data_IF_317973635274
#
_entry.id   IF_317973635274
#
_cell.length_a   1.000
_cell.length_b   1.000
_cell.length_c   1.000
_cell.angle_alpha   90.00
_cell.angle_beta   90.00
_cell.angle_gamma   90.00
#
_symmetry.space_group_name_H-M   'P 1'
#
loop_
_entity.id
_entity.type
_entity.pdbx_description
1 polymer ?
#
# COMPACT_ATOMS: atom_id res chain seq x y z
N UNK A 1 20.09 14.98 -9.47
CA UNK A 1 18.00 14.86 -8.57
C UNK A 1 17.05 15.44 -9.12
N UNK A 2 16.58 14.92 -9.47
CA UNK A 2 14.65 15.24 -9.78
C UNK A 2 13.92 15.97 -8.85
N UNK A 3 13.27 16.76 -8.82
CA UNK A 3 12.74 17.74 -8.18
C UNK A 3 11.34 16.95 -7.12
N UNK A 4 10.83 16.99 -5.98
CA UNK A 4 10.43 16.41 -4.84
C UNK A 4 8.82 15.62 -5.76
N UNK A 5 8.47 16.66 -6.73
CA UNK A 5 7.05 16.44 -7.66
C UNK A 5 7.45 15.23 -8.73
N UNK A 6 8.49 14.47 -8.64
CA UNK A 6 8.98 13.17 -9.72
C UNK A 6 9.31 11.97 -8.83
N UNK A 7 9.33 12.15 -7.72
CA UNK A 7 9.32 11.38 -6.05
C UNK A 7 8.06 9.84 -6.23
N UNK A 8 8.55 8.29 -6.72
CA UNK A 8 8.03 7.64 -6.93
C UNK A 8 6.38 7.52 -6.26
N UNK A 9 5.58 6.38 -6.97
CA UNK A 9 4.60 6.09 -6.01
C UNK A 9 4.19 5.10 -5.42
N UNK A 10 3.85 4.79 -4.59
CA UNK A 10 3.20 3.53 -3.15
C UNK A 10 1.93 3.25 -3.30
N UNK A 11 1.41 2.37 -3.70
CA UNK A 11 0.16 2.23 -3.56
C UNK A 11 -0.46 2.55 -2.27
N UNK A 12 -1.67 2.88 -2.36
CA UNK A 12 -2.55 2.90 -0.96
C UNK A 12 -3.19 1.73 -0.52
N UNK A 13 -2.90 1.29 0.45
CA UNK A 13 -3.71 -0.58 0.83
C UNK A 13 -4.71 -0.03 1.78
N UNK A 14 -6.40 -0.18 0.98
CA UNK A 14 -7.05 -0.07 1.98
C UNK A 14 -7.92 -1.39 2.55
N UNK A 15 -8.88 -1.50 3.61
CA UNK A 15 -9.18 -2.58 4.15
C UNK A 15 -10.32 -2.15 5.14
N UNK A 16 -10.43 -3.29 5.85
CA UNK A 16 -11.73 -3.27 7.16
C UNK A 16 -11.55 -4.15 7.84
N UNK A 17 -10.89 -3.69 8.94
CA UNK A 17 -10.82 -4.45 10.37
C UNK A 17 -12.39 -4.54 10.75
N UNK A 18 -12.39 -5.33 11.75
CA UNK A 18 -13.37 -6.18 12.49
C UNK A 18 -13.46 -5.67 13.69
N UNK A 19 -11.92 -5.23 14.41
CA UNK A 19 -11.64 -5.26 15.82
C UNK A 19 -10.01 -4.38 15.89
N UNK A 20 -9.90 -3.99 16.94
CA UNK A 20 -8.81 -3.35 17.01
C UNK A 20 -7.70 -4.42 15.94
N UNK A 21 -6.75 -4.56 15.22
CA UNK A 21 -6.21 -5.43 14.80
C UNK A 21 -4.96 -5.18 14.27
N UNK A 22 -4.15 -5.84 14.00
CA UNK A 22 -2.38 -5.60 13.62
C UNK A 22 -2.76 -6.28 12.17
N UNK A 23 -2.68 -5.09 11.04
CA UNK A 23 -2.00 -5.18 10.20
C UNK A 23 -0.54 -5.35 9.65
N UNK A 24 -0.32 -6.59 8.90
CA UNK A 24 1.18 -6.83 8.57
C UNK A 24 1.18 -6.56 6.78
N UNK A 25 1.60 -5.88 6.14
CA UNK A 25 1.70 -5.88 5.06
C UNK A 25 3.27 -6.30 4.23
N UNK A 26 3.13 -7.75 3.63
CA UNK A 26 4.64 -8.48 3.11
C UNK A 26 4.36 -7.79 1.38
N UNK A 27 5.87 -7.90 1.30
CA UNK A 27 6.37 -7.96 -0.17
C UNK A 27 7.37 -8.84 -0.30
N UNK A 28 7.65 -9.56 -1.18
CA UNK A 28 8.19 -10.90 -1.01
C UNK A 28 8.71 -11.63 -0.13
N UNK A 29 7.43 -12.15 0.64
CA UNK A 29 7.28 -12.57 2.32
C UNK A 29 8.21 -11.82 2.96
N UNK A 30 8.63 -10.38 2.90
CA UNK A 30 9.61 -10.16 3.83
C UNK A 30 8.45 -8.63 4.39
N UNK A 31 8.27 -8.61 5.76
CA UNK A 31 7.26 -7.56 6.54
C UNK A 31 8.15 -5.81 6.04
N UNK A 32 7.28 -5.38 5.22
CA UNK A 32 7.48 -4.09 4.97
C UNK A 32 7.16 -2.66 5.90
N UNK A 33 5.68 -3.43 6.40
CA UNK A 33 4.74 -2.53 7.39
C UNK A 33 3.88 -3.62 8.48
N UNK A 34 4.06 -2.96 9.44
CA UNK A 34 3.36 -3.74 10.53
C UNK A 34 2.81 -2.70 11.53
N UNK A 35 1.69 -2.29 11.55
CA UNK A 35 0.83 -1.60 12.47
C UNK A 35 -0.04 -1.96 13.16
N UNK A 36 -0.35 -1.77 14.48
CA UNK A 36 -2.31 -1.71 14.76
C UNK A 36 -2.77 -0.68 14.38
N UNK A 37 -4.18 -1.43 13.68
CA UNK A 37 -5.41 -0.50 13.28
C UNK A 37 -6.37 -0.58 14.46
N UNK A 38 -6.86 0.50 14.60
CA UNK A 38 -8.50 0.72 15.42
C UNK A 38 -9.37 -0.21 14.51
N UNK A 39 -10.12 -0.72 15.00
CA UNK A 39 -11.64 -0.94 14.27
C UNK A 39 -11.99 -0.24 12.86
N UNK A 40 -12.93 -1.21 12.04
CA UNK A 40 -13.05 -0.26 10.89
C UNK A 40 -12.47 -0.33 9.81
N UNK A 41 -12.81 0.31 9.13
CA UNK A 41 -12.17 0.58 7.35
C UNK A 41 -10.82 1.46 8.00
N UNK A 42 -9.87 1.44 7.52
CA UNK A 42 -8.40 1.81 7.22
C UNK A 42 -7.74 1.87 6.07
N UNK A 43 -7.11 2.98 5.99
CA UNK A 43 -5.90 3.70 4.61
C UNK A 43 -4.61 3.82 5.59
N UNK A 44 -3.85 3.03 4.66
CA UNK A 44 -2.42 3.19 4.73
C UNK A 44 -1.72 3.46 3.61
N UNK A 45 -1.19 4.57 3.37
CA UNK A 45 -1.08 5.59 2.56
C UNK A 45 0.27 6.22 2.21
N UNK A 46 1.20 5.62 3.95
CA UNK A 46 2.61 5.83 4.34
C UNK A 46 3.10 5.18 3.80
N UNK A 47 3.38 4.38 2.83
CA UNK A 47 4.47 2.92 2.24
C UNK A 47 5.47 3.41 1.84
N UNK A 48 6.51 3.26 2.28
CA UNK A 48 7.67 3.92 1.40
C UNK A 48 7.55 2.92 -0.11
N UNK A 49 7.77 4.12 -1.46
CA UNK A 49 7.72 3.52 -2.77
C UNK A 49 9.19 2.50 -2.71
N UNK A 50 8.60 1.68 -2.95
CA UNK A 50 9.49 0.63 -2.75
C UNK A 50 10.17 0.33 -4.50
N UNK A 51 11.53 0.08 -5.41
CA UNK A 51 12.01 0.35 -6.17
C UNK A 51 11.48 -0.63 -7.13
N UNK A 52 11.10 -1.73 -6.13
CA UNK A 52 11.03 -3.00 -7.06
C UNK A 52 8.97 -3.41 -7.33
N UNK A 53 8.98 -3.78 -8.38
CA UNK A 53 7.47 -3.88 -8.22
C UNK A 53 7.44 -5.43 -8.02
N UNK A 54 6.28 -5.44 -6.95
CA UNK A 54 5.80 -7.28 -6.47
C UNK A 54 4.41 -7.04 -6.05
N UNK A 55 3.68 -7.99 -5.63
CA UNK A 55 2.32 -7.69 -5.31
C UNK A 55 2.29 -7.60 -3.64
N UNK A 56 1.66 -6.61 -3.17
CA UNK A 56 1.83 -6.69 -1.67
C UNK A 56 0.55 -7.86 -0.77
N UNK A 57 1.35 -8.61 0.13
CA UNK A 57 0.39 -9.63 0.32
C UNK A 57 -0.06 -8.42 2.07
N UNK A 58 -1.26 -8.17 2.00
CA UNK A 58 -2.07 -7.94 3.32
C UNK A 58 -2.41 -8.71 4.22
N UNK A 59 -2.19 -9.13 5.07
CA UNK A 59 -2.87 -9.76 6.69
C UNK A 59 -3.27 -8.82 7.27
N UNK A 60 -4.63 -9.18 7.70
CA UNK A 60 -5.35 -8.47 8.73
C UNK A 60 -5.19 -9.52 9.77
N UNK A 61 -4.88 -9.47 11.04
CA UNK A 61 -4.69 -9.95 12.28
C UNK A 61 -5.96 -9.50 13.09
N UNK A 62 -6.85 -9.64 13.02
CA UNK A 62 -8.17 -9.44 14.24
C UNK A 62 -7.58 -9.96 15.71
N UNK A 63 -8.13 -8.83 16.80
CA UNK A 63 -7.97 -9.21 18.17
C UNK A 63 -8.56 -10.57 18.63
N UNK A 64 -9.61 -11.45 18.02
CA UNK A 64 -10.06 -12.73 18.19
C UNK A 64 -8.63 -14.06 17.63
N UNK A 65 -8.02 -13.33 17.38
CA UNK A 65 -7.01 -14.59 16.23
C UNK A 65 -7.19 -14.65 14.89
N UNK A 66 -8.46 -14.65 14.05
CA UNK A 66 -8.86 -14.69 12.92
C UNK A 66 -7.90 -13.64 12.09
N UNK A 67 -7.63 -14.30 10.75
CA UNK A 67 -6.38 -13.73 10.32
C UNK A 67 -7.35 -13.65 8.34
N UNK A 68 -7.30 -12.89 7.96
CA UNK A 68 -7.58 -12.15 6.72
C UNK A 68 -6.23 -12.00 5.68
N UNK A 69 -6.67 -12.80 4.87
CA UNK A 69 -5.28 -12.31 3.36
C UNK A 69 -6.02 -11.67 2.22
N UNK A 70 -5.45 -10.26 1.92
CA UNK A 70 -5.54 -10.06 0.32
C UNK A 70 -4.25 -9.74 -0.25
N UNK A 71 -4.32 -10.15 -1.61
CA UNK A 71 -3.36 -9.34 -2.36
C UNK A 71 -3.54 -7.91 -2.69
N UNK A 72 -2.98 -7.16 -2.79
CA UNK A 72 -2.97 -5.36 -3.42
C UNK A 72 -2.28 -5.41 -4.11
N UNK A 73 -2.23 -5.35 -5.63
CA UNK A 73 -1.64 -5.58 -6.55
C UNK A 73 -0.52 -4.10 -6.72
N UNK A 74 0.66 -4.29 -6.95
CA UNK A 74 1.65 -2.78 -6.76
C UNK A 74 1.66 -3.02 -8.39
N UNK A 75 1.23 -2.32 -9.27
CA UNK A 75 1.35 -1.60 -10.35
C UNK A 75 2.06 -0.21 -10.49
N UNK A 76 2.83 0.43 -11.66
CA UNK A 76 3.55 1.20 -11.46
C UNK A 76 2.93 2.01 -12.68
N UNK A 77 3.09 3.21 -12.36
CA UNK A 77 2.05 3.97 -13.68
C UNK A 77 3.04 4.38 -15.09
N UNK A 78 2.20 4.07 -15.90
CA UNK A 78 3.19 4.42 -17.44
C UNK A 78 4.35 5.23 -17.29
N UNK A 79 5.61 4.74 -17.73
CA UNK A 79 6.69 5.11 -17.45
C UNK A 79 7.13 6.40 -18.51
N UNK A 80 6.23 7.56 -18.29
CA UNK A 80 6.59 8.34 -19.59
C UNK A 80 8.05 9.11 -18.99
N UNK A 81 8.62 10.17 -20.30
CA UNK A 81 10.06 10.69 -19.92
C UNK A 81 9.75 11.97 -20.85
N UNK A 82 10.14 13.01 -20.17
CA UNK A 82 10.55 14.56 -21.39
C UNK A 82 11.16 13.67 -22.79
N UNK A 83 11.11 14.50 -23.69
CA UNK A 83 12.27 14.32 -24.75
C UNK A 83 13.69 14.92 -24.53
N UNK A 84 13.96 13.96 -24.92
CA UNK A 84 15.96 14.09 -24.67
C UNK A 84 15.78 13.36 -23.48
N UNK A 85 15.48 13.11 -22.40
CA UNK A 85 15.54 12.98 -21.38
C UNK A 85 16.14 11.21 -21.06
N UNK A 86 16.82 10.84 -21.27
CA UNK A 86 17.44 9.53 -20.65
C UNK A 86 17.48 9.01 -18.64
N UNK A 87 16.51 8.02 -18.83
CA UNK A 87 16.68 7.24 -17.05
C UNK A 87 16.91 5.64 -17.51
N UNK A 88 17.97 5.50 -16.80
CA UNK A 88 18.75 4.18 -16.81
C UNK A 88 18.78 3.54 -15.35
N UNK A 89 19.19 2.38 -15.29
CA UNK A 89 19.63 1.48 -14.10
C UNK A 89 20.34 0.47 -14.56
N UNK A 90 21.37 0.26 -13.76
CA UNK A 90 21.96 -0.77 -14.35
C UNK A 90 22.83 -1.81 -12.41
N UNK A 91 22.27 -2.93 -12.65
CA UNK A 91 22.24 -3.57 -11.01
C UNK A 91 23.06 -4.89 -11.56
N UNK A 92 23.91 -5.06 -10.48
CA UNK A 92 24.57 -6.67 -10.54
C UNK A 92 24.46 -7.26 -8.91
N UNK A 93 24.45 -8.26 -8.77
CA UNK A 93 24.49 -9.28 -7.46
C UNK A 93 23.67 -10.47 -7.28
N UNK A 94 23.33 -10.60 -5.74
CA UNK A 94 22.63 -11.92 -5.39
C UNK A 94 21.33 -11.64 -5.28
N UNK A 95 20.17 -12.53 -6.09
CA UNK A 95 19.17 -12.67 -5.94
C UNK A 95 18.92 -13.11 -4.37
N UNK A 96 18.20 -12.36 -3.62
CA UNK A 96 17.89 -12.89 -2.23
C UNK A 96 16.03 -13.12 -1.90
N UNK A 97 16.03 -14.77 -2.04
CA UNK A 97 15.07 -15.65 -2.00
C UNK A 97 13.88 -14.54 -0.63
N UNK A 98 13.27 -14.91 -0.73
CA UNK A 98 11.96 -14.92 0.62
C UNK A 98 12.86 -15.86 1.51
N UNK A 99 12.62 -15.54 3.20
CA UNK A 99 13.27 -16.44 4.12
C UNK A 99 12.33 -17.61 4.11
N UNK A 100 11.41 -17.87 3.82
CA UNK A 100 10.43 -18.95 3.84
C UNK A 100 10.24 -19.90 2.73
N UNK A 101 10.79 -19.07 1.31
CA UNK A 101 10.88 -19.83 0.27
C UNK A 101 11.74 -20.97 -0.09
N UNK A 102 12.01 -22.13 -0.64
CA UNK A 102 12.36 -23.26 -1.57
C UNK A 102 12.85 -22.49 -2.60
N UNK A 103 13.59 -21.46 -2.46
CA UNK A 103 14.56 -20.58 -3.67
C UNK A 103 15.72 -20.64 -4.36
N UNK A 104 16.24 -20.94 -5.43
CA UNK A 104 17.22 -20.64 -5.07
C UNK A 104 17.83 -19.12 -5.15
N UNK A 105 19.26 -18.58 -4.77
CA UNK A 105 19.84 -17.40 -4.91
C UNK A 105 21.03 -17.01 -6.08
N UNK A 106 20.83 -16.84 -7.27
CA UNK A 106 21.95 -16.81 -8.29
C UNK A 106 22.25 -15.61 -8.30
N UNK A 107 23.54 -15.39 -9.07
CA UNK A 107 23.62 -14.42 -8.90
C UNK A 107 23.39 -13.92 -10.42
N UNK A 108 22.97 -12.29 -11.01
CA UNK A 108 22.66 -12.18 -11.33
C UNK A 108 22.43 -10.52 -12.14
N UNK A 109 22.82 -9.99 -13.14
CA UNK A 109 22.57 -8.88 -13.92
C UNK A 109 21.10 -8.25 -14.43
N UNK A 110 21.39 -6.84 -14.32
CA UNK A 110 20.24 -6.36 -14.71
C UNK A 110 20.57 -4.87 -15.48
N UNK A 111 19.68 -4.39 -16.72
CA UNK A 111 20.05 -3.37 -16.91
C UNK A 111 18.74 -2.81 -17.91
N UNK A 112 18.26 -1.15 -17.37
CA UNK A 112 16.74 -0.96 -18.02
C UNK A 112 17.64 0.50 -18.36
N UNK A 113 16.35 0.70 -19.33
CA UNK A 113 16.38 2.12 -20.25
C UNK A 113 15.09 2.65 -20.42
N UNK A 114 15.13 3.64 -19.76
CA UNK A 114 14.03 4.76 -21.03
C UNK A 114 14.52 5.90 -21.58
N UNK A 115 14.04 6.16 -22.66
CA UNK A 115 13.97 7.17 -23.18
C UNK A 115 13.22 8.24 -23.88
N UNK A 116 12.89 9.31 -23.31
CA UNK A 116 11.66 9.92 -24.03
C UNK A 116 12.34 10.36 -25.75
N UNK A 117 11.77 9.45 -26.60
CA UNK A 117 11.80 10.26 -28.09
C UNK A 117 11.11 11.87 -28.56
N UNK A 118 10.14 11.77 -27.84
CA UNK A 118 9.30 13.13 -27.97
C UNK A 118 8.85 14.06 -27.47
N UNK A 119 7.58 14.95 -27.65
CA UNK A 119 6.75 15.00 -26.31
C UNK A 119 5.75 14.34 -26.33
N UNK A 120 5.44 13.16 -27.44
CA UNK A 120 4.30 12.41 -26.93
C UNK A 120 5.01 10.74 -26.67
N UNK A 121 6.19 10.38 -27.74
CA UNK A 121 6.69 9.30 -27.56
C UNK A 121 7.63 8.91 -26.59
N UNK A 122 7.49 7.45 -25.88
CA UNK A 122 8.46 7.09 -24.82
C UNK A 122 9.31 5.57 -24.92
N UNK A 123 10.22 5.34 -25.54
CA UNK A 123 10.76 4.26 -25.17
C UNK A 123 11.47 3.38 -24.11
N UNK A 124 11.15 1.89 -23.81
CA UNK A 124 11.75 2.04 -22.43
C UNK A 124 12.21 0.23 -23.02
N UNK A 125 13.00 0.20 -22.17
CA UNK A 125 13.42 -1.57 -22.17
C UNK A 125 14.28 -1.94 -20.83
N UNK A 126 14.20 -3.42 -21.33
CA UNK A 126 15.33 -4.09 -19.87
C UNK A 126 15.74 -4.70 -20.67
N UNK A 127 16.74 -5.40 -20.18
CA UNK A 127 17.72 -7.22 -19.93
C UNK A 127 17.62 -7.50 -18.19
N UNK A 128 18.01 -8.69 -18.56
CA UNK A 128 17.99 -9.42 -17.07
C UNK A 128 18.64 -11.00 -17.22
N UNK A 129 19.77 -10.94 -17.06
CA UNK A 129 20.58 -12.17 -16.95
C UNK A 129 20.83 -12.93 -15.74
N UNK A 130 20.61 -14.39 -15.64
CA UNK A 130 21.33 -15.17 -15.15
C UNK A 130 21.88 -16.71 -15.40
N UNK A 131 22.32 -17.10 -14.39
CA UNK A 131 23.22 -18.77 -15.07
C UNK A 131 21.68 -19.71 -16.01
N UNK A 132 20.31 -19.53 -15.13
CA UNK A 132 19.08 -20.18 -15.59
C UNK A 132 18.56 -19.28 -16.07
N UNK A 133 18.33 -18.25 -16.34
CA UNK A 133 17.02 -17.07 -16.73
C UNK A 133 17.78 -15.98 -17.45
N UNK A 134 17.03 -15.90 -18.91
CA UNK A 134 17.12 -14.85 -19.64
C UNK A 134 15.98 -13.79 -20.14
N UNK A 135 15.91 -12.66 -19.81
CA UNK A 135 14.57 -12.28 -20.27
C UNK A 135 14.78 -10.51 -20.51
N UNK A 136 14.19 -10.64 -21.58
CA UNK A 136 14.13 -9.24 -22.68
C UNK A 136 13.05 -8.54 -22.70
N UNK A 137 13.19 -6.91 -21.88
CA UNK A 137 11.57 -6.32 -22.46
C UNK A 137 12.14 -5.03 -23.20
N UNK A 138 10.62 -5.04 -24.13
CA UNK A 138 10.55 -3.66 -25.17
C UNK A 138 9.36 -3.13 -24.83
N UNK A 139 9.30 -1.67 -24.69
CA UNK A 139 8.31 -1.23 -24.22
C UNK A 139 8.11 0.11 -25.27
N UNK A 140 6.82 0.89 -25.21
CA UNK A 140 6.32 2.27 -25.56
C UNK A 140 5.54 2.56 -24.89
N UNK A 141 5.66 4.20 -24.86
CA UNK A 141 4.24 4.83 -23.59
C UNK A 141 4.23 5.87 -24.50
N UNK A 142 3.08 6.12 -24.88
CA UNK A 142 2.54 7.20 -25.64
C UNK A 142 1.88 8.50 -24.64
N UNK A 143 1.58 9.66 -24.78
CA UNK A 143 0.29 10.67 -24.60
C UNK A 143 -0.72 10.82 -25.89
N UNK A 144 -1.75 10.75 -26.05
CA UNK A 144 -2.82 10.54 -26.57
C UNK A 144 -3.51 11.68 -26.68
N UNK A 145 -2.48 12.70 -25.70
CA UNK A 145 -3.10 14.57 -25.80
C UNK A 145 -4.59 14.39 -25.05
N UNK A 146 -5.46 15.11 -25.44
CA UNK A 146 -6.89 14.67 -24.80
C UNK A 146 -7.35 13.17 -24.34
N UNK A 147 -6.84 12.43 -25.07
CA UNK A 147 -7.33 11.03 -24.60
C UNK A 147 -6.87 10.27 -23.78
N UNK A 148 -5.87 10.91 -22.88
CA UNK A 148 -4.78 10.20 -21.81
C UNK A 148 -3.30 9.87 -22.28
N UNK A 149 -2.84 8.89 -21.72
CA UNK A 149 -1.58 8.35 -21.90
C UNK A 149 -1.97 6.85 -22.13
N UNK A 150 -1.35 6.15 -22.82
CA UNK A 150 -1.54 4.14 -23.07
C UNK A 150 0.47 3.92 -23.46
N UNK A 151 0.62 2.51 -22.66
CA UNK A 151 1.92 2.00 -22.44
C UNK A 151 1.79 0.75 -22.99
N UNK A 152 2.24 0.48 -23.89
CA UNK A 152 2.74 -0.87 -24.00
C UNK A 152 4.15 -1.84 -24.22
N UNK A 153 4.66 -3.40 -23.80
CA UNK A 153 5.54 -3.43 -23.55
C UNK A 153 4.70 -5.24 -23.51
N UNK A 154 5.82 -5.78 -23.88
CA UNK A 154 6.31 -7.05 -24.18
C UNK A 154 7.75 -7.81 -23.78
N UNK A 155 7.66 -9.09 -22.70
CA UNK A 155 8.49 -9.03 -22.11
C UNK A 155 8.59 -11.05 -22.88
N UNK A 156 9.29 -11.09 -22.65
CA UNK A 156 10.46 -12.67 -23.38
C UNK A 156 10.97 -13.02 -21.96
N UNK A 157 10.60 -14.10 -21.84
CA UNK A 157 11.70 -14.75 -20.81
C UNK A 157 12.15 -16.28 -21.24
N UNK A 158 13.52 -16.76 -21.09
CA UNK A 158 13.66 -18.22 -20.98
C UNK A 158 14.36 -18.55 -19.97
N UNK A 159 13.75 -20.01 -19.80
CA UNK A 159 13.99 -20.36 -18.22
C UNK A 159 14.39 -21.85 -18.42
N UNK A 160 15.58 -21.66 -17.35
CA UNK A 160 16.06 -23.21 -17.37
C UNK A 160 15.88 -24.32 -16.17
N UNK A 161 14.81 -25.20 -16.32
CA UNK A 161 14.32 -25.48 -14.69
C UNK A 161 15.44 -26.73 -14.22
N UNK A 162 15.87 -26.97 -12.77
CA UNK A 162 16.38 -27.98 -12.37
C UNK A 162 16.69 -29.37 -13.08
N UNK A 163 15.07 -29.92 -13.29
CA UNK A 163 15.11 -30.98 -13.69
C UNK A 163 15.23 -31.00 -15.50
N UNK A 164 16.14 -29.54 -15.98
CA UNK A 164 16.28 -29.48 -17.03
C UNK A 164 15.33 -29.34 -18.22
N UNK A 165 14.46 -29.15 -17.91
CA UNK A 165 13.54 -28.64 -19.00
C UNK A 165 13.90 -27.09 -19.20
N UNK A 166 13.58 -26.52 -20.38
CA UNK A 166 13.72 -25.38 -20.87
C UNK A 166 12.26 -24.63 -21.07
N UNK A 167 11.89 -23.94 -20.23
CA UNK A 167 10.53 -22.76 -20.80
C UNK A 167 10.99 -21.84 -21.27
N UNK A 168 10.18 -21.47 -22.19
CA UNK A 168 10.07 -20.26 -23.12
C UNK A 168 8.35 -19.09 -23.22
N UNK A 169 8.68 -18.24 -22.88
CA UNK A 169 7.22 -17.14 -22.68
C UNK A 169 7.20 -15.68 -22.83
N UNK A 170 5.96 -15.24 -23.08
CA UNK A 170 5.69 -13.82 -23.39
C UNK A 170 4.90 -13.40 -22.57
N UNK A 171 5.04 -12.27 -22.13
CA UNK A 171 4.41 -11.13 -20.97
C UNK A 171 3.95 -10.17 -21.94
N UNK A 172 2.80 -9.85 -22.12
CA UNK A 172 2.18 -8.46 -22.80
C UNK A 172 1.75 -7.64 -21.53
N UNK A 173 2.05 -6.39 -21.59
CA UNK A 173 1.07 -5.49 -20.96
C UNK A 173 0.74 -4.09 -21.01
N UNK A 174 -0.49 -4.23 -21.13
CA UNK A 174 -0.89 -2.45 -21.81
C UNK A 174 -1.76 -1.31 -20.08
N UNK A 175 -1.33 -0.58 -20.28
CA UNK A 175 -1.40 0.32 -19.26
C UNK A 175 -2.55 1.60 -19.97
N UNK A 176 -3.09 1.96 -19.22
CA UNK A 176 -4.30 3.07 -19.86
C UNK A 176 -4.14 4.26 -18.74
N UNK A 177 -4.34 5.55 -18.70
CA UNK A 177 -4.40 6.53 -17.84
C UNK A 177 -5.15 7.53 -18.45
N UNK A 178 -5.92 7.89 -17.93
CA UNK A 178 -6.58 9.53 -18.17
C UNK A 178 -7.06 10.24 -17.26
N UNK A 179 -6.44 11.58 -17.14
CA UNK A 179 -7.06 12.85 -16.09
C UNK A 179 -8.03 13.16 -16.82
N UNK A 180 -9.36 13.94 -16.06
CA UNK A 180 -10.21 14.64 -16.63
C UNK A 180 -10.47 15.45 -15.78
N UNK A 181 -9.66 16.87 -15.72
CA UNK A 181 -9.94 18.03 -14.84
C UNK A 181 -11.28 18.72 -14.52
N UNK A 182 -11.86 18.99 -15.98
CA UNK A 182 -13.40 19.32 -15.63
C UNK A 182 -14.26 18.97 -14.69
N UNK A 183 -13.96 17.48 -14.60
CA UNK A 183 -14.54 16.37 -13.43
C UNK A 183 -13.99 16.20 -12.54
N UNK A 184 -12.57 16.28 -12.64
CA UNK A 184 -12.01 16.16 -11.57
C UNK A 184 -11.78 14.47 -11.53
N UNK A 185 -11.69 13.60 -12.50
CA UNK A 185 -12.00 12.60 -12.84
C UNK A 185 -10.34 11.70 -13.21
N UNK A 186 -9.95 10.52 -12.43
CA UNK A 186 -8.63 9.68 -12.61
C UNK A 186 -9.46 7.96 -13.10
N UNK A 187 -8.77 8.07 -14.13
CA UNK A 187 -8.80 6.46 -14.75
C UNK A 187 -7.35 5.83 -14.84
N UNK A 188 -7.00 4.94 -14.65
CA UNK A 188 -6.14 3.76 -14.55
C UNK A 188 -6.95 2.61 -14.59
N UNK A 189 -5.77 2.18 -15.66
CA UNK A 189 -6.14 0.29 -15.93
C UNK A 189 -5.49 -0.01 -16.83
N UNK A 190 -4.43 -1.41 -16.06
CA UNK A 190 -3.30 -2.22 -16.23
C UNK A 190 -4.21 -3.54 -16.74
N UNK A 191 -3.21 -3.72 -17.40
CA UNK A 191 -4.36 -5.31 -17.98
C UNK A 191 -2.63 -6.39 -18.72
N UNK A 192 -2.51 -7.06 -17.75
CA UNK A 192 -1.37 -8.00 -18.27
C UNK A 192 -2.37 -9.71 -18.80
N UNK A 193 -1.32 -10.10 -19.40
CA UNK A 193 -1.23 -11.20 -20.71
C UNK A 193 -0.17 -11.87 -20.86
N UNK A 194 -0.32 -13.06 -20.06
CA UNK A 194 0.57 -14.44 -20.33
C UNK A 194 0.58 -15.05 -21.44
N UNK A 195 1.28 -15.24 -22.57
CA UNK A 195 0.71 -15.90 -23.66
C UNK A 195 0.60 -17.30 -23.97
N UNK A 196 1.42 -17.79 -22.82
CA UNK A 196 1.73 -19.24 -22.03
C UNK A 196 1.89 -19.48 -21.19
N UNK A 197 1.89 -20.47 -20.90
CA UNK A 197 2.18 -21.22 -19.38
C UNK A 197 3.90 -21.29 -19.32
N UNK A 198 4.50 -21.17 -20.39
CA UNK A 198 6.04 -20.94 -20.23
C UNK A 198 6.68 -19.70 -19.54
N UNK A 199 6.12 -18.31 -19.70
CA UNK A 199 6.91 -17.29 -19.15
C UNK A 199 6.83 -17.17 -17.58
N UNK A 200 8.09 -17.56 -16.91
CA UNK A 200 8.20 -17.14 -15.85
C UNK A 200 8.97 -15.74 -15.33
N UNK A 201 8.32 -15.22 -14.49
CA UNK A 201 9.23 -14.08 -13.77
C UNK A 201 10.04 -14.71 -12.98
N UNK A 202 11.23 -13.96 -13.19
CA UNK A 202 12.91 -14.05 -12.01
C UNK A 202 12.75 -14.87 -11.11
N UNK A 203 11.43 -14.37 -10.17
CA UNK A 203 11.52 -14.92 -8.76
C UNK A 203 10.67 -16.09 -8.79
N UNK A 204 9.86 -16.34 -9.66
CA UNK A 204 9.28 -17.25 -9.94
C UNK A 204 10.35 -18.35 -10.54
N UNK A 205 10.94 -18.48 -11.26
CA UNK A 205 12.19 -19.16 -12.09
C UNK A 205 13.01 -19.33 -11.04
N UNK A 206 13.20 -19.13 -10.16
CA UNK A 206 14.13 -19.35 -9.03
C UNK A 206 13.39 -20.04 -7.76
N UNK A 207 12.25 -20.63 -7.79
CA UNK A 207 11.28 -20.90 -6.59
C UNK A 207 11.78 -22.58 -7.41
N UNK A 208 12.11 -24.09 -6.54
CA UNK A 208 12.16 -24.99 -6.81
C UNK A 208 10.99 -25.71 -6.61
N UNK A 209 10.38 -25.62 -6.38
CA UNK A 209 8.81 -26.15 -6.08
C UNK A 209 7.86 -24.89 -7.00
N UNK A 210 7.64 -25.09 -7.95
CA UNK A 210 6.68 -24.42 -8.88
C UNK A 210 5.53 -25.27 -8.87
N UNK A 211 4.33 -24.78 -8.69
CA UNK A 211 3.07 -25.31 -8.59
C UNK A 211 2.05 -24.61 -9.81
N UNK A 212 2.34 -25.43 -11.51
CA UNK A 212 1.78 -25.29 -12.30
C UNK A 212 0.37 -24.62 -12.43
N UNK A 213 -0.40 -24.79 -11.42
CA UNK A 213 -2.00 -24.38 -11.13
C UNK A 213 -2.19 -23.09 -10.62
N UNK A 214 -0.83 -22.58 -10.44
CA UNK A 214 -0.64 -21.12 -9.58
C UNK A 214 -0.47 -20.04 -10.43
N UNK A 215 0.00 -20.90 -11.69
CA UNK A 215 0.29 -20.07 -12.59
C UNK A 215 -0.67 -19.25 -13.56
N UNK A 216 -0.51 -17.67 -13.75
CA UNK A 216 -0.97 -16.85 -13.95
C UNK A 216 -0.88 -16.82 -15.79
N UNK A 217 -2.21 -16.26 -15.84
CA UNK A 217 -2.87 -16.09 -17.07
C UNK A 217 -2.91 -14.64 -17.62
N UNK A 218 -3.77 -13.84 -16.99
CA UNK A 218 -4.03 -12.80 -16.91
C UNK A 218 -4.34 -11.94 -15.95
N UNK A 219 -4.17 -10.80 -15.94
CA UNK A 219 -4.26 -9.88 -14.44
C UNK A 219 -4.86 -8.71 -15.46
N UNK A 220 -6.24 -8.32 -14.89
CA UNK A 220 -6.62 -7.18 -14.87
C UNK A 220 -7.12 -5.88 -13.56
N UNK A 221 -6.27 -5.07 -13.77
CA UNK A 221 -6.62 -3.81 -12.55
C UNK A 221 -7.29 -2.69 -12.84
N UNK A 222 -8.11 -1.76 -12.34
CA UNK A 222 -8.98 -0.83 -12.67
C UNK A 222 -8.82 0.13 -11.40
N UNK A 223 -8.49 1.24 -11.40
CA UNK A 223 -8.77 2.75 -10.62
C UNK A 223 -9.68 3.51 -11.38
N UNK A 224 -10.56 3.88 -10.76
CA UNK A 224 -11.39 4.85 -11.24
C UNK A 224 -11.66 6.14 -9.85
N UNK A 225 -11.33 7.52 -9.70
CA UNK A 225 -12.32 8.56 -9.06
C UNK A 225 -12.63 9.35 -9.71
N UNK A 226 -13.76 9.73 -9.32
CA UNK A 226 -14.43 10.72 -9.50
C UNK A 226 -15.21 11.93 -8.61
N UNK A 227 -14.21 13.46 -8.50
CA UNK A 227 -15.21 14.26 -7.96
C UNK A 227 -16.69 14.59 -8.23
N UNK A 228 -17.95 13.94 -7.70
CA UNK A 228 -19.19 14.16 -8.23
C UNK A 228 -19.66 16.17 -7.74
N UNK A 229 -19.00 16.20 -6.54
CA UNK A 229 -19.54 17.58 -5.86
C UNK A 229 -18.45 18.09 -5.22
N UNK A 230 -18.93 19.67 -4.77
CA UNK A 230 -18.05 20.00 -4.04
C UNK A 230 -18.48 19.33 -2.64
N UNK A 231 -17.30 18.63 -2.39
CA UNK A 231 -16.63 17.67 -1.07
C UNK A 231 -17.16 16.05 -1.11
N UNK A 232 -17.79 15.56 -2.14
CA UNK A 232 -18.03 14.13 -2.64
C UNK A 232 -17.13 13.67 -3.52
N UNK A 233 -16.75 12.78 -3.08
CA UNK A 233 -15.55 11.64 -4.22
C UNK A 233 -16.40 10.38 -4.15
N UNK A 234 -16.49 9.88 -5.54
CA UNK A 234 -16.99 8.58 -5.44
C UNK A 234 -15.07 8.11 -6.34
N UNK A 235 -15.21 6.60 -5.84
CA UNK A 235 -14.13 6.10 -6.21
C UNK A 235 -14.58 4.02 -6.78
N UNK A 236 -14.14 3.92 -7.68
CA UNK A 236 -13.86 2.47 -7.57
C UNK A 236 -12.65 1.52 -8.03
N UNK A 237 -12.06 0.62 -7.64
CA UNK A 237 -10.67 -0.09 -7.87
C UNK A 237 -11.06 -1.33 -7.72
N UNK A 238 -10.76 -2.47 -8.23
CA UNK A 238 -10.31 -3.90 -8.34
C UNK A 238 -9.12 -4.55 -9.46
N UNK A 239 -8.86 -5.87 -9.00
CA UNK A 239 -8.31 -6.53 -9.37
C UNK A 239 -8.86 -7.84 -9.75
N UNK A 240 -8.54 -8.55 -11.00
CA UNK A 240 -9.40 -9.80 -11.54
C UNK A 240 -7.70 -10.97 -12.31
N UNK A 241 -7.36 -11.68 -11.12
CA UNK A 241 -5.99 -12.51 -11.97
C UNK A 241 -6.98 -14.32 -12.09
N UNK A 242 -6.63 -14.18 -13.46
CA UNK A 242 -6.90 -16.17 -14.22
C UNK A 242 -5.74 -16.39 -14.07
N UNK A 243 -5.66 -18.16 -14.19
CA UNK A 243 -4.55 -18.85 -13.64
C UNK A 243 -4.61 -19.59 -15.00
N UNK A 244 -3.54 -20.64 -15.08
CA UNK A 244 -3.80 -21.29 -16.13
C UNK A 244 -3.58 -23.32 -16.09
N UNK A 245 -4.06 -23.63 -14.84
CA UNK A 245 -4.10 -24.74 -14.05
C UNK A 245 -5.21 -25.28 -13.75
N UNK A 246 -6.34 -24.08 -13.23
CA UNK A 246 -7.28 -23.70 -12.56
C UNK A 246 -8.12 -23.02 -13.35
N UNK A 247 -9.92 -23.00 -13.35
CA UNK A 247 -11.10 -22.01 -13.78
C UNK A 247 -10.79 -21.17 -12.41
N UNK A 248 -10.06 -21.08 -11.61
CA UNK A 248 -10.40 -20.21 -10.34
C UNK A 248 -9.92 -19.38 -10.65
N UNK A 249 -10.49 -18.12 -10.04
CA UNK A 249 -10.21 -16.48 -10.27
C UNK A 249 -9.68 -15.99 -8.51
N UNK A 250 -8.66 -15.23 -8.37
CA UNK A 250 -8.51 -14.31 -7.96
C UNK A 250 -9.65 -13.03 -8.15
N UNK A 251 -10.08 -12.30 -7.18
CA UNK A 251 -10.74 -11.41 -7.78
C UNK A 251 -11.06 -9.68 -6.18
N UNK A 252 -10.90 -9.16 -6.60
CA UNK A 252 -11.12 -8.30 -5.22
C UNK A 252 -11.49 -6.82 -5.91
N UNK A 253 -12.41 -6.10 -5.58
CA UNK A 253 -13.53 -5.22 -6.29
C UNK A 253 -13.17 -4.11 -4.63
N UNK A 254 -13.29 -2.79 -4.79
CA UNK A 254 -13.75 -2.00 -3.92
C UNK A 254 -14.33 -0.79 -4.47
N UNK A 255 -15.34 -0.52 -4.52
CA UNK A 255 -16.27 0.72 -4.37
C UNK A 255 -16.56 1.87 -3.36
N UNK A 256 -16.48 2.87 -3.36
CA UNK A 256 -16.91 3.76 -2.21
C UNK A 256 -17.28 5.27 -2.75
N UNK A 257 -17.90 5.78 -1.89
CA UNK A 257 -18.24 7.17 -1.98
C UNK A 257 -17.94 7.58 -0.53
N UNK A 258 -17.32 9.03 -0.25
CA UNK A 258 -17.10 9.53 0.73
C UNK A 258 -17.09 10.88 0.30
N UNK A 259 -17.41 11.89 1.13
CA UNK A 259 -17.57 13.24 1.16
C UNK A 259 -17.73 13.87 2.58
N UNK A 260 -17.46 14.85 2.85
CA UNK A 260 -17.37 16.45 3.69
C UNK A 260 -18.29 17.42 3.67
N UNK A 261 -19.36 17.61 4.08
CA UNK A 261 -20.43 18.48 3.82
C UNK A 261 -20.69 19.31 5.29
N UNK A 262 -20.44 20.54 5.91
CA UNK A 262 -20.69 21.20 7.13
C UNK A 262 -19.79 20.55 8.13
N UNK A 263 -18.93 20.66 7.81
CA UNK A 263 -17.79 19.50 8.60
C UNK A 263 -18.04 18.17 9.01
N UNK A 264 -19.12 17.76 8.97
CA UNK A 264 -19.32 16.53 8.83
C UNK A 264 -18.88 15.46 7.67
N UNK A 265 -18.10 14.71 8.01
CA UNK A 265 -17.43 13.15 7.14
C UNK A 265 -18.41 12.22 7.23
N UNK A 266 -18.57 11.84 6.04
CA UNK A 266 -19.04 10.46 5.45
C UNK A 266 -18.41 9.59 4.52
N UNK A 267 -18.59 8.30 4.69
CA UNK A 267 -17.87 7.62 3.52
C UNK A 267 -18.90 6.27 3.39
N UNK A 268 -19.41 5.78 2.65
CA UNK A 268 -19.93 4.32 2.23
C UNK A 268 -19.16 3.04 1.55
N UNK A 269 -18.61 2.48 1.89
CA UNK A 269 -17.29 1.66 1.30
C UNK A 269 -17.81 -0.08 0.95
N UNK A 270 -18.16 -0.78 -0.40
CA UNK A 270 -18.05 -2.04 -0.39
C UNK A 270 -17.33 -2.33 -1.12
N UNK A 271 -16.43 -3.41 -0.66
CA UNK A 271 -15.88 -4.78 -0.69
C UNK A 271 -16.40 -5.98 -1.17
N UNK A 272 -15.82 -6.61 -2.16
CA UNK A 272 -15.91 -7.79 -2.69
C UNK A 272 -14.21 -8.26 -2.67
N UNK A 273 -13.82 -9.79 -2.33
CA UNK A 273 -12.72 -10.20 -2.02
C UNK A 273 -13.00 -12.00 -2.29
N UNK A 274 -12.31 -12.62 -3.26
CA UNK A 274 -12.49 -14.08 -3.92
C UNK A 274 -11.03 -14.25 -3.73
N UNK A 275 -10.73 -15.19 -2.79
CA UNK A 275 -9.08 -15.65 -3.38
C UNK A 275 -9.34 -16.83 -3.70
N UNK A 276 -8.79 -18.05 -4.45
CA UNK A 276 -8.56 -19.58 -4.71
C UNK A 276 -8.25 -20.01 -3.52
N UNK A 277 -9.17 -21.14 -3.26
CA UNK A 277 -9.30 -22.04 -2.07
C UNK A 277 -10.37 -21.40 -0.59
N UNK A 278 -10.43 -20.05 -0.80
CA UNK A 278 -11.45 -19.15 0.16
C UNK A 278 -12.61 -18.91 -0.30
N UNK A 279 -14.15 -19.18 0.62
CA UNK A 279 -15.17 -18.46 0.32
C UNK A 279 -14.91 -17.14 -0.08
N UNK A 280 -16.00 -16.58 -0.52
CA UNK A 280 -16.29 -15.23 -1.54
C UNK A 280 -16.47 -14.18 -0.01
N UNK A 281 -15.93 -13.24 0.12
CA UNK A 281 -16.22 -12.20 1.35
C UNK A 281 -16.42 -11.28 0.50
N UNK A 282 -17.61 -10.91 1.46
CA UNK A 282 -18.49 -9.29 1.05
C UNK A 282 -18.59 -8.65 2.03
N UNK A 283 -18.05 -7.20 1.85
CA UNK A 283 -18.53 -6.21 3.16
C UNK A 283 -18.82 -5.01 2.66
N UNK A 284 -19.55 -4.43 3.49
CA UNK A 284 -20.06 -3.16 3.66
C UNK A 284 -19.67 -2.21 4.67
N UNK A 285 -18.96 -1.20 4.74
CA UNK A 285 -18.95 0.11 5.84
C UNK A 285 -19.53 1.21 5.52
N UNK A 286 -19.87 1.26 6.64
CA UNK A 286 -20.40 2.80 6.61
C UNK A 286 -19.53 3.71 7.84
N UNK A 287 -19.09 5.04 7.39
CA UNK A 287 -18.20 5.77 8.56
C UNK A 287 -18.94 6.90 8.37
N UNK A 288 -18.88 8.00 9.71
CA UNK A 288 -20.14 8.98 9.65
C UNK A 288 -19.24 9.84 10.74
N UNK A 289 -18.36 10.82 10.64
CA UNK A 289 -17.59 11.65 11.51
C UNK A 289 -18.04 12.78 11.67
N UNK A 290 -18.30 13.58 13.04
CA UNK A 290 -18.91 14.31 13.52
C UNK A 290 -17.49 15.42 14.13
N UNK A 291 -17.05 16.72 13.98
CA UNK A 291 -16.08 17.31 14.89
C UNK A 291 -17.05 17.68 15.88
N UNK A 292 -16.37 17.73 16.88
CA UNK A 292 -16.80 18.05 18.08
C UNK A 292 -16.37 19.35 18.97
N UNK A 293 -15.54 20.23 18.35
CA UNK A 293 -15.07 21.47 18.14
C UNK A 293 -15.62 22.33 19.05
N UNK A 294 -16.89 22.39 18.88
CA UNK A 294 -17.80 23.28 19.52
C UNK A 294 -17.84 22.77 20.93
N UNK A 295 -17.99 21.83 21.45
CA UNK A 295 -17.70 21.07 23.02
C UNK A 295 -16.86 20.74 23.04
N UNK A 296 -15.59 20.63 22.72
CA UNK A 296 -14.70 19.17 23.16
C UNK A 296 -13.43 19.69 21.92
N UNK A 297 -12.63 21.00 22.23
CA UNK A 297 -11.47 21.48 21.22
C UNK A 297 -10.91 20.00 20.88
N UNK A 298 -10.55 20.29 19.04
CA UNK A 298 -9.90 19.10 18.93
C UNK A 298 -10.10 17.49 18.93
N UNK A 299 -11.15 17.65 18.88
CA UNK A 299 -11.85 16.02 19.38
C UNK A 299 -13.42 16.36 18.24
N UNK A 300 -13.54 14.78 17.87
CA UNK A 300 -14.37 14.31 17.20
C UNK A 300 -15.09 12.62 17.49
N UNK A 301 -16.26 12.54 17.04
CA UNK A 301 -16.63 11.37 17.06
C UNK A 301 -17.20 10.98 15.45
N UNK A 302 -16.49 9.80 15.78
CA UNK A 302 -17.06 8.68 14.65
C UNK A 302 -18.10 7.39 14.91
N UNK A 303 -19.07 7.48 14.15
CA UNK A 303 -19.91 5.77 14.30
C UNK A 303 -19.38 5.42 12.71
N UNK A 304 -18.96 4.09 13.11
CA UNK A 304 -19.11 2.90 11.79
C UNK A 304 -19.83 1.55 12.31
N UNK A 305 -20.32 1.42 11.12
CA UNK A 305 -21.27 0.47 10.78
C UNK A 305 -20.21 -0.85 10.21
N UNK A 306 -19.87 -1.86 10.28
CA UNK A 306 -19.47 -2.91 9.45
C UNK A 306 -20.53 -4.22 8.83
N UNK A 307 -21.02 -4.32 7.88
CA UNK A 307 -22.13 -5.18 7.80
C UNK A 307 -21.11 -6.54 6.86
N UNK A 308 -20.48 -8.09 7.52
CA UNK A 308 -19.74 -9.03 5.99
C UNK A 308 -20.44 -10.03 6.45
N UNK A 309 -20.25 -10.77 5.16
CA UNK A 309 -20.51 -11.98 4.64
C UNK A 309 -20.45 -12.85 5.84
N UNK A 310 -21.12 -13.56 6.39
CA UNK A 310 -21.25 -14.87 7.36
C UNK A 310 -20.57 -14.29 8.75
N UNK A 311 -20.78 -13.16 8.73
CA UNK A 311 -20.29 -12.33 10.07
C UNK A 311 -22.07 -11.23 10.69
N UNK A 312 -21.75 -11.22 11.94
CA UNK A 312 -22.33 -10.32 12.55
C UNK A 312 -22.22 -9.17 12.47
N UNK A 313 -23.32 -7.99 12.14
CA UNK A 313 -22.88 -6.56 11.85
C UNK A 313 -22.35 -5.75 12.97
N UNK A 314 -21.57 -5.17 13.13
CA UNK A 314 -20.95 -4.23 13.79
C UNK A 314 -20.45 -3.17 13.94
N UNK A 315 -21.28 -2.60 14.95
CA UNK A 315 -21.32 -1.42 15.19
C UNK A 315 -20.58 -0.58 16.14
N UNK A 316 -20.05 0.22 15.64
CA UNK A 316 -18.65 1.16 16.49
C UNK A 316 -18.59 2.32 16.25
N UNK A 317 -18.58 3.18 17.93
CA UNK A 317 -18.30 4.60 18.69
C UNK A 317 -17.14 4.54 18.59
N UNK A 318 -16.50 6.12 18.22
CA UNK A 318 -14.79 6.49 18.80
C UNK A 318 -15.01 7.94 18.74
N UNK A 319 -14.43 8.02 19.91
CA UNK A 319 -14.11 9.38 20.08
C UNK A 319 -12.64 9.33 20.31
N UNK A 320 -12.39 10.55 19.80
CA UNK A 320 -11.07 10.54 19.06
C UNK A 320 -10.54 12.47 19.12
N UNK A 321 -9.40 12.60 20.12
CA UNK A 321 -9.25 13.78 20.25
C UNK A 321 -7.49 14.54 20.70
N UNK A 322 -7.30 15.15 21.13
CA UNK A 322 -5.73 16.05 21.11
C UNK A 322 -5.98 16.64 22.56
N UNK A 323 -4.75 16.36 23.53
CA UNK A 323 -4.47 17.26 24.67
C UNK A 323 -3.38 17.63 24.24
N UNK A 324 -3.39 18.52 25.65
CA UNK A 324 -1.90 19.54 25.39
C UNK A 324 -1.95 20.81 24.69
N UNK A 325 -1.62 22.11 25.11
CA UNK A 325 -1.69 23.19 24.40
C UNK A 325 -1.26 23.18 22.88
N UNK A 326 -0.39 21.85 22.87
CA UNK A 326 0.40 21.85 21.39
C UNK A 326 -0.26 20.47 21.06
N UNK A 327 -1.14 19.32 21.49
CA UNK A 327 -1.89 18.73 20.44
C UNK A 327 -0.97 17.40 21.03
N UNK A 328 0.06 17.25 21.44
CA UNK A 328 1.43 16.33 21.51
C UNK A 328 0.90 14.77 22.45
N UNK A 329 -0.33 14.88 22.83
CA UNK A 329 -0.96 14.16 23.66
C UNK A 329 -2.27 13.54 22.70
N UNK A 330 -2.51 12.27 21.84
CA UNK A 330 -4.03 12.00 20.98
C UNK A 330 -4.52 10.99 22.18
N UNK A 331 -5.29 10.84 22.10
CA UNK A 331 -6.37 9.73 22.75
C UNK A 331 -7.40 9.48 22.03
N UNK A 332 -7.84 7.97 21.83
CA UNK A 332 -8.98 7.81 21.02
C UNK A 332 -9.87 6.71 21.99
N UNK A 333 -10.84 6.82 22.35
CA UNK A 333 -11.85 5.80 22.87
C UNK A 333 -12.43 5.12 21.87
N UNK A 334 -13.06 3.76 22.53
CA UNK A 334 -13.67 3.29 21.11
C UNK A 334 -14.54 2.31 22.02
N UNK A 335 -16.02 2.37 21.57
CA UNK A 335 -16.68 1.33 21.91
C UNK A 335 -17.25 0.06 20.78
N UNK A 336 -17.18 -1.03 20.71
CA UNK A 336 -17.68 -1.81 19.39
C UNK A 336 -18.60 -2.73 19.89
N UNK A 337 -19.84 -2.90 19.12
CA UNK A 337 -20.72 -3.87 19.56
C UNK A 337 -21.42 -4.56 18.61
N UNK A 338 -21.56 -5.62 18.66
CA UNK A 338 -21.81 -6.63 17.18
C UNK A 338 -23.56 -7.56 17.60
N UNK A 339 -23.99 -7.83 16.65
CA UNK A 339 -25.08 -8.38 16.66
C UNK A 339 -25.34 -9.51 17.50
N UNK A 340 -24.17 -10.21 17.79
CA UNK A 340 -24.28 -11.35 18.48
C UNK A 340 -24.36 -11.32 19.74
N UNK A 341 -24.14 -9.60 19.92
CA UNK A 341 -23.79 -9.57 21.79
C UNK A 341 -22.39 -9.23 21.79
N UNK A 342 -21.90 -10.00 21.31
CA UNK A 342 -20.15 -9.28 21.59
C UNK A 342 -19.57 -7.71 21.68
N UNK A 343 -19.36 -7.53 22.77
CA UNK A 343 -18.60 -6.01 22.73
C UNK A 343 -17.22 -6.08 22.76
N UNK A 344 -16.60 -4.93 22.47
CA UNK A 344 -15.10 -4.61 22.52
C UNK A 344 -14.78 -3.09 22.71
N UNK A 345 -14.48 -2.70 23.85
CA UNK A 345 -13.98 -1.69 24.05
C UNK A 345 -12.13 -0.98 24.12
N UNK A 346 -12.14 -0.25 23.70
CA UNK A 346 -10.65 0.34 23.39
C UNK A 346 -10.20 1.66 23.66
N UNK A 347 -9.25 1.93 24.63
CA UNK A 347 -8.34 3.03 24.51
C UNK A 347 -7.17 2.81 24.34
N UNK A 348 -6.87 4.35 23.56
CA UNK A 348 -5.59 4.13 23.17
C UNK A 348 -5.06 5.87 23.18
N UNK A 349 -3.91 5.71 23.41
CA UNK A 349 -3.08 7.37 23.91
C UNK A 349 -1.88 7.05 23.05
N UNK A 350 -1.35 8.28 22.58
CA UNK A 350 -0.16 8.43 22.02
C UNK A 350 0.32 9.70 22.28
N UNK A 351 1.20 9.93 22.87
CA UNK A 351 2.36 10.99 23.13
C UNK A 351 3.50 11.05 22.51
N UNK A 352 3.87 12.46 21.61
CA UNK A 352 4.66 12.94 21.00
C UNK A 352 5.72 13.62 21.73
N UNK A 353 6.96 12.86 21.96
CA UNK A 353 8.35 13.97 22.62
C UNK A 353 8.98 14.61 21.88
N UNK A 354 10.20 15.23 22.20
CA UNK A 354 10.77 16.06 21.35
C UNK A 354 11.86 14.54 20.99
N UNK A 355 11.66 13.60 21.95
CA UNK A 355 13.01 12.44 22.26
C UNK A 355 12.29 11.35 21.60
N UNK A 356 11.16 10.82 20.89
CA UNK A 356 10.33 9.95 20.59
C UNK A 356 8.64 9.77 20.65
N UNK A 357 8.09 9.07 20.47
CA UNK A 357 6.77 8.96 20.29
C UNK A 357 6.28 7.44 21.36
N UNK A 358 5.79 7.80 22.16
CA UNK A 358 5.07 6.66 23.06
C UNK A 358 3.57 6.62 23.17
N UNK A 359 4.04 4.98 22.60
CA UNK A 359 2.24 4.98 22.55
C UNK A 359 1.44 3.52 23.37
N UNK A 360 0.21 3.68 24.08
CA UNK A 360 0.07 2.75 24.82
C UNK A 360 -1.62 2.35 24.36
N UNK A 361 -2.10 1.24 24.72
CA UNK A 361 -3.46 1.06 24.40
C UNK A 361 -4.11 -0.05 25.04
N UNK A 362 -5.03 -0.36 25.51
CA UNK A 362 -6.33 -1.38 26.38
C UNK A 362 -7.13 -1.42 25.46
N UNK A 363 -7.20 -2.81 25.40
CA UNK A 363 -8.74 -3.17 24.66
C UNK A 363 -9.15 -4.12 25.44
N UNK A 364 -10.20 -4.56 25.34
CA UNK A 364 -11.31 -5.36 26.46
C UNK A 364 -12.78 -6.33 25.26
N UNK A 365 -12.47 -6.89 25.33
CA UNK A 365 -13.72 -8.11 24.79
C UNK A 365 -13.92 -8.77 25.75
N UNK A 366 -15.06 -9.67 25.41
CA UNK A 366 -15.91 -10.83 25.78
C UNK A 366 -14.86 -11.19 26.34
N UNK A 367 -14.01 -12.45 25.76
CA UNK A 367 -13.24 -13.52 25.82
C UNK A 367 -11.75 -13.35 25.77
N UNK A 368 -11.11 -11.81 25.80
CA UNK A 368 -9.55 -11.29 25.55
C UNK A 368 -10.04 -10.20 26.01
N UNK A 369 -8.39 -9.81 26.42
CA UNK A 369 -7.97 -8.49 26.85
C UNK A 369 -6.30 -8.58 26.24
N UNK A 370 -6.32 -7.19 25.88
CA UNK A 370 -5.26 -6.70 25.14
C UNK A 370 -4.81 -5.53 25.67
N UNK A 371 -3.40 -5.65 26.33
CA UNK A 371 -2.20 -4.76 26.72
C UNK A 371 -1.24 -4.26 25.51
N UNK A 372 -1.28 -2.79 25.08
CA UNK A 372 -0.27 -2.45 23.87
C UNK A 372 0.42 -1.38 24.09
N UNK A 373 1.78 -1.64 24.25
CA UNK A 373 2.86 -0.32 24.41
C UNK A 373 3.84 -0.20 23.65
N UNK A 374 4.82 0.83 23.26
CA UNK A 374 5.14 1.23 21.94
C UNK A 374 5.94 2.10 22.39
N UNK A 375 7.10 2.57 21.97
CA UNK A 375 8.20 3.25 21.90
C UNK A 375 8.98 3.45 19.95
N UNK A 376 8.58 4.37 19.81
CA UNK A 376 9.42 4.62 18.72
C UNK A 376 10.32 5.98 18.28
N UNK A 377 11.21 6.11 18.30
CA UNK A 377 12.59 7.05 18.09
C UNK A 377 13.70 7.18 17.90
N UNK A 378 14.73 7.75 17.18
CA UNK A 378 15.80 7.84 16.91
C UNK A 378 17.12 8.33 17.62
N UNK A 379 17.87 7.29 17.33
CA UNK A 379 19.07 8.07 18.16
C UNK A 379 20.04 8.77 17.05
N UNK A 380 20.60 9.66 16.94
CA UNK A 380 22.08 10.40 16.31
C UNK A 380 23.04 10.24 17.15
N UNK A 381 23.99 9.47 16.51
CA UNK A 381 25.33 9.57 17.20
C UNK A 381 26.60 10.47 16.52
N UNK A 382 26.85 11.73 16.95
CA UNK A 382 27.29 13.03 15.94
C UNK A 382 29.02 13.38 16.79
N UNK A 383 29.90 13.74 16.37
CA UNK A 383 31.15 14.23 17.63
C UNK A 383 30.45 15.61 18.25
N UNK A 384 29.42 16.19 18.56
CA UNK A 384 29.17 16.83 19.79
C UNK A 384 28.45 15.97 20.65
N UNK A 385 28.03 15.12 20.38
CA UNK A 385 27.38 13.92 21.31
C UNK A 385 26.31 12.73 21.01
N UNK A 386 25.20 12.78 21.71
CA UNK A 386 24.17 11.57 21.01
C UNK A 386 22.82 12.52 21.54
N UNK A 387 21.56 12.56 20.35
CA UNK A 387 21.17 13.22 20.39
C UNK A 387 19.65 12.14 20.11
N UNK A 388 18.79 12.50 21.09
CA UNK A 388 17.71 11.97 21.16
C UNK A 388 16.62 12.64 19.91
N UNK A 389 15.86 11.76 19.24
CA UNK A 389 14.83 12.25 18.15
C UNK A 389 13.57 11.29 18.21
N UNK A 390 12.67 12.02 17.29
CA UNK A 390 11.93 11.29 17.02
C UNK A 390 12.23 10.40 15.70
N UNK A 391 11.55 9.55 15.16
CA UNK A 391 11.83 8.50 14.41
C UNK A 391 12.36 9.75 13.08
N UNK A 392 13.52 8.44 12.83
CA UNK A 392 15.02 9.46 11.65
C UNK A 392 14.38 8.41 10.07
N UNK A 393 14.02 9.98 9.29
CA UNK A 393 13.73 9.01 7.93
C UNK A 393 15.15 9.32 6.96
N UNK A 394 15.36 8.87 6.07
CA UNK A 394 16.67 8.23 5.10
C UNK A 394 17.28 9.95 4.99
N UNK A 395 16.64 10.62 5.13
CA UNK A 395 17.01 12.62 5.40
C UNK A 395 16.68 13.04 6.53
N UNK A 396 17.67 13.62 7.70
CA UNK A 396 17.20 14.23 8.85
C UNK A 396 18.36 15.26 9.10
N UNK A 397 17.92 16.48 9.71
CA UNK A 397 18.91 17.61 9.76
C UNK A 397 19.63 17.49 11.33
N UNK A 398 20.43 17.18 11.67
CA UNK A 398 21.16 17.45 12.77
C UNK A 398 21.48 18.87 13.03
N UNK A 399 20.52 19.50 13.95
CA UNK A 399 20.88 21.26 14.77
C UNK A 399 21.54 21.05 16.08
N UNK A 400 22.70 21.68 15.41
CA UNK A 400 23.44 22.14 16.56
C UNK A 400 23.71 23.65 16.99
N UNK A 401 22.85 23.90 17.59
CA UNK A 401 22.72 25.62 18.41
C UNK A 401 23.29 25.65 19.62
N UNK A 402 24.80 25.55 19.73
CA UNK A 402 25.86 25.87 20.18
C UNK A 402 25.33 27.05 21.21
N UNK A 403 24.70 26.64 22.80
CA UNK A 403 24.71 28.01 23.49
C UNK A 403 23.03 28.26 23.27
N UNK A 404 22.55 28.48 22.43
CA UNK A 404 21.06 28.87 22.59
C UNK A 404 20.44 28.33 24.26
N UNK A 405 20.69 29.60 24.69
CA UNK A 405 19.89 29.38 26.57
C UNK A 405 18.93 28.28 25.79
N UNK A 406 18.84 27.46 27.34
CA UNK A 406 18.21 26.27 27.16
C UNK A 406 16.96 27.22 27.82
N UNK A 407 15.34 27.31 27.38
CA UNK A 407 14.48 27.41 27.26
C UNK A 407 13.65 25.83 26.93
N UNK A 408 13.52 24.88 27.11
CA UNK A 408 12.85 23.72 26.70
C UNK A 408 11.88 23.77 26.20
N UNK A 409 11.23 25.25 25.83
CA UNK A 409 10.13 25.63 24.55
C UNK A 409 10.91 26.05 23.58
N UNK A 410 12.08 25.75 22.80
CA UNK A 410 12.32 26.08 21.74
C UNK A 410 11.82 25.10 20.95
N UNK A 411 10.54 26.12 19.94
CA UNK A 411 9.95 24.85 19.02
C UNK A 411 10.04 25.55 17.47
N UNK A 412 10.13 24.46 16.64
CA UNK A 412 10.86 24.49 15.15
C UNK A 412 8.85 25.05 14.74
N UNK A 413 8.86 26.14 13.85
CA UNK A 413 8.03 26.30 13.70
C UNK A 413 7.93 26.22 12.10
N UNK A 414 7.60 25.85 11.01
CA UNK A 414 7.59 25.15 9.91
C UNK A 414 6.97 26.12 8.69
N UNK A 415 7.11 27.29 9.55
CA UNK A 415 6.84 28.50 8.34
C UNK A 415 8.37 29.07 6.97
N UNK A 416 8.15 28.06 6.34
CA UNK A 416 8.50 28.47 4.78
C UNK A 416 8.34 28.75 3.81
N UNK A 417 8.21 30.21 3.64
CA UNK A 417 6.83 30.65 2.51
C UNK A 417 7.72 30.26 1.29
#
# INVERSE_FOLDING_TARGET
>A
MLPNSQRGFAPTVRGIANSSAIVTIRQNGYVIYQSNVPAGAFEINDLYPSSNSGDLEVTIEESDGTQRRFIQPYSSLPMMQRPGHLKYSATAGRYRADANSDSKEPEFAEATAIYGLNNTFTLYGGLLGSEDYYALGIGIGGTLGALGALSMDINRADTQCDNQHSFHGYQWRTQYIKDIPETNTNIAVSYYRYTNDGYFSFNEANTRNWNYNSRQKSEIQFNISQTIFDGVSLYASGSQQDYWGNNEKNRNISVGVSGQQWGIGYSLNYQYSRYTDQNNDRALSLNLSIPLERWLPRSRVSYQMTSQKDRPTQHEMRLDGSLLDDGRLSYSLEQSLDDDNNHNSSLNASYRSPYGTFSAGYSYGNDSSQYNYGVTGGVVIHPHGVTLSQYLGNAFALIDANGAFWREDTKLSGDCY
#
